data_IF_259585105925
#
_entry.id   IF_259585105925
#
_cell.length_a   1.000
_cell.length_b   1.000
_cell.length_c   1.000
_cell.angle_alpha   90.00
_cell.angle_beta   90.00
_cell.angle_gamma   90.00
#
_symmetry.space_group_name_H-M   'P 1'
#
loop_
_entity.id
_entity.type
_entity.pdbx_description
1 polymer ?
#
# COMPACT_ATOMS: atom_id res chain seq x y z
N UNK A 1 38.64 -2.94 -21.96
CA UNK A 1 40.15 -3.35 -21.34
C UNK A 1 39.89 -3.49 -19.76
N UNK A 2 38.97 -4.72 -19.29
CA UNK A 2 39.04 -4.73 -18.10
C UNK A 2 39.91 -6.41 -17.38
N UNK A 3 40.82 -6.02 -17.56
CA UNK A 3 41.75 -6.59 -17.18
C UNK A 3 43.16 -6.66 -16.29
N UNK A 4 43.29 -5.08 -16.17
CA UNK A 4 44.38 -5.17 -15.37
C UNK A 4 44.28 -4.39 -13.90
N UNK A 5 43.29 -4.89 -13.45
CA UNK A 5 44.03 -5.14 -11.80
C UNK A 5 44.12 -6.34 -11.24
N UNK A 6 45.18 -6.21 -10.32
CA UNK A 6 45.63 -7.57 -9.50
C UNK A 6 44.80 -8.14 -8.56
N UNK A 7 44.57 -9.11 -8.77
CA UNK A 7 43.06 -10.50 -8.15
C UNK A 7 44.04 -10.61 -6.59
N UNK A 8 43.19 -10.00 -5.85
CA UNK A 8 43.05 -10.35 -4.62
C UNK A 8 43.32 -11.89 -4.41
N UNK A 9 44.22 -12.67 -3.33
CA UNK A 9 44.42 -13.90 -2.76
C UNK A 9 42.89 -14.75 -2.79
N UNK A 10 41.75 -13.64 -2.31
CA UNK A 10 40.63 -14.10 -2.26
C UNK A 10 39.86 -14.68 -3.37
N UNK A 11 40.05 -13.91 -4.28
CA UNK A 11 39.32 -13.12 -5.98
C UNK A 11 40.03 -14.89 -6.41
N UNK A 12 41.14 -14.76 -6.17
CA UNK A 12 42.35 -16.25 -6.86
C UNK A 12 41.43 -17.67 -6.46
N UNK A 13 41.06 -17.52 -5.46
CA UNK A 13 40.85 -18.78 -4.63
C UNK A 13 39.49 -19.32 -4.89
N UNK A 14 38.70 -18.31 -5.33
CA UNK A 14 37.00 -18.03 -5.73
C UNK A 14 37.17 -18.44 -7.06
N UNK A 15 38.18 -18.15 -7.73
CA UNK A 15 38.28 -18.30 -9.21
C UNK A 15 38.52 -19.60 -9.88
N UNK A 16 39.73 -20.49 -9.10
CA UNK A 16 40.24 -21.68 -8.88
C UNK A 16 38.95 -22.76 -8.25
N UNK A 17 38.33 -22.11 -7.65
CA UNK A 17 37.03 -22.99 -6.95
C UNK A 17 35.56 -23.57 -7.93
N UNK A 18 35.46 -22.61 -8.53
CA UNK A 18 34.88 -22.71 -9.83
C UNK A 18 35.82 -23.35 -11.00
N UNK A 19 36.74 -23.01 -11.37
CA UNK A 19 37.65 -24.08 -12.19
C UNK A 19 37.89 -25.72 -11.81
N UNK A 20 37.79 -25.55 -10.29
CA UNK A 20 37.81 -27.33 -10.34
C UNK A 20 36.29 -27.63 -10.57
N UNK A 21 35.21 -26.98 -9.84
CA UNK A 21 33.82 -27.40 -10.04
C UNK A 21 33.61 -28.15 -11.51
N UNK A 22 34.55 -27.09 -12.81
CA UNK A 22 33.56 -27.70 -14.18
C UNK A 22 35.02 -28.31 -14.54
N UNK A 23 36.18 -28.78 -13.60
CA UNK A 23 37.53 -29.98 -14.19
C UNK A 23 36.54 -31.23 -14.19
N UNK A 24 36.85 -31.88 -15.20
CA UNK A 24 36.39 -33.45 -15.09
C UNK A 24 37.20 -34.00 -14.93
N UNK A 25 38.68 -33.58 -15.00
CA UNK A 25 40.42 -34.41 -14.40
C UNK A 25 41.05 -32.99 -13.96
N UNK A 26 41.50 -32.38 -12.75
CA UNK A 26 42.86 -31.48 -12.93
C UNK A 26 43.80 -31.88 -13.17
N UNK A 27 44.31 -30.85 -14.05
CA UNK A 27 46.44 -30.78 -14.51
C UNK A 27 46.88 -30.88 -12.86
N UNK A 28 48.39 -30.99 -13.33
CA UNK A 28 49.20 -31.36 -12.15
C UNK A 28 49.44 -29.60 -11.67
N UNK A 29 49.06 -28.77 -12.74
CA UNK A 29 49.18 -26.87 -12.23
C UNK A 29 48.05 -26.75 -11.11
N UNK A 30 46.55 -27.04 -11.82
CA UNK A 30 45.75 -27.22 -10.95
C UNK A 30 45.49 -27.77 -9.05
N UNK A 31 46.17 -29.13 -9.22
CA UNK A 31 46.43 -29.90 -8.23
C UNK A 31 47.58 -28.67 -7.17
N UNK A 32 48.66 -28.18 -7.94
CA UNK A 32 49.66 -27.55 -7.07
C UNK A 32 48.73 -26.48 -6.83
N UNK A 33 48.09 -25.64 -7.28
CA UNK A 33 47.39 -24.34 -6.68
C UNK A 33 46.41 -24.37 -6.15
N UNK A 34 45.46 -26.01 -6.22
CA UNK A 34 44.75 -25.67 -5.19
C UNK A 34 45.57 -26.33 -3.74
N UNK A 35 46.85 -27.05 -3.43
CA UNK A 35 47.59 -27.06 -2.72
C UNK A 35 47.62 -25.83 -2.10
N UNK A 36 48.54 -24.36 -2.67
CA UNK A 36 48.59 -23.31 -2.31
C UNK A 36 47.56 -22.41 -1.49
N UNK A 37 46.39 -22.84 -2.32
CA UNK A 37 44.93 -21.86 -1.88
C UNK A 37 44.19 -22.82 -0.88
N UNK A 38 44.88 -24.20 -0.47
CA UNK A 38 44.05 -24.70 0.34
C UNK A 38 43.77 -24.11 1.51
N UNK A 39 43.96 -23.13 2.24
CA UNK A 39 43.36 -22.86 3.23
C UNK A 39 42.74 -21.68 3.18
N UNK A 40 42.67 -20.52 2.02
CA UNK A 40 41.79 -20.02 1.87
C UNK A 40 40.49 -20.60 1.14
N UNK A 41 40.18 -22.13 0.37
CA UNK A 41 39.27 -22.76 -0.07
C UNK A 41 39.01 -23.35 0.75
N UNK A 42 38.80 -23.76 1.84
CA UNK A 42 38.40 -24.34 3.17
C UNK A 42 37.55 -23.24 3.98
N UNK A 43 38.26 -21.99 3.77
CA UNK A 43 37.84 -20.62 4.61
C UNK A 43 36.17 -20.87 3.86
N UNK A 44 36.89 -20.45 2.39
CA UNK A 44 35.49 -20.27 1.65
C UNK A 44 34.43 -21.44 1.24
N UNK A 45 34.46 -22.25 1.75
CA UNK A 45 33.69 -23.57 1.91
C UNK A 45 32.96 -23.44 3.24
N UNK A 46 33.75 -23.01 4.64
CA UNK A 46 32.95 -22.80 5.93
C UNK A 46 31.90 -21.66 6.00
N UNK A 47 32.71 -20.63 4.91
CA UNK A 47 31.69 -19.34 4.82
C UNK A 47 29.94 -19.89 3.76
N UNK A 48 30.57 -20.41 3.00
CA UNK A 48 29.48 -20.90 1.85
C UNK A 48 28.36 -21.74 2.59
N UNK A 49 29.10 -22.41 3.43
CA UNK A 49 28.40 -23.97 4.47
C UNK A 49 27.52 -22.55 5.34
N UNK A 50 27.96 -21.97 6.24
CA UNK A 50 27.74 -21.11 7.36
C UNK A 50 26.81 -19.93 6.41
N UNK A 51 26.73 -19.67 5.41
CA UNK A 51 25.76 -18.79 4.51
C UNK A 51 24.28 -19.63 3.99
N UNK A 52 24.31 -20.88 3.52
CA UNK A 52 23.66 -21.57 3.70
C UNK A 52 22.69 -22.33 4.59
N UNK A 53 23.69 -22.16 5.70
CA UNK A 53 22.63 -22.88 6.72
C UNK A 53 21.52 -21.22 7.27
N UNK A 54 22.38 -20.23 7.08
CA UNK A 54 21.78 -18.65 7.57
C UNK A 54 20.19 -18.59 6.69
N UNK A 55 20.71 -18.98 5.19
CA UNK A 55 19.27 -18.58 4.25
C UNK A 55 18.72 -20.06 4.62
N UNK A 56 18.80 -20.71 5.02
CA UNK A 56 17.63 -22.54 5.37
C UNK A 56 16.96 -21.56 6.62
N UNK A 57 17.65 -20.82 7.89
CA UNK A 57 17.10 -20.05 8.79
C UNK A 57 16.04 -19.70 8.60
N UNK A 58 16.30 -18.52 7.73
CA UNK A 58 15.67 -17.48 7.54
C UNK A 58 14.22 -17.93 6.57
N UNK A 59 14.84 -18.33 5.61
CA UNK A 59 14.19 -19.30 4.95
C UNK A 59 12.44 -20.15 5.94
N UNK A 60 13.13 -20.83 6.85
CA UNK A 60 12.30 -21.08 7.80
C UNK A 60 11.48 -20.33 9.05
N UNK A 61 12.17 -19.75 9.05
CA UNK A 61 11.19 -18.52 9.66
C UNK A 61 10.61 -16.99 8.70
N UNK A 62 10.40 -17.88 7.93
CA UNK A 62 9.91 -16.87 6.56
C UNK A 62 8.40 -16.90 7.08
N UNK A 63 7.26 -16.28 6.97
CA UNK A 63 6.02 -16.51 6.96
C UNK A 63 5.55 -16.91 5.56
N UNK A 64 6.13 -16.64 4.49
CA UNK A 64 6.08 -16.92 3.29
C UNK A 64 7.23 -16.30 2.31
N UNK A 65 7.74 -16.70 1.38
CA UNK A 65 8.41 -16.42 0.07
C UNK A 65 7.75 -15.29 -0.72
N UNK A 66 6.34 -15.69 -0.72
CA UNK A 66 5.41 -14.93 -1.87
C UNK A 66 4.63 -13.60 -0.98
N UNK A 67 4.24 -14.31 0.22
CA UNK A 67 3.75 -12.73 0.89
C UNK A 67 4.16 -12.26 1.92
N UNK A 68 4.19 -11.09 1.91
CA UNK A 68 4.80 -10.38 3.13
C UNK A 68 3.70 -9.78 3.98
N UNK A 69 3.82 -9.61 5.45
CA UNK A 69 3.27 -8.96 6.42
C UNK A 69 3.83 -8.10 6.84
N UNK A 70 3.56 -6.70 7.06
CA UNK A 70 3.91 -5.56 7.23
C UNK A 70 2.91 -4.78 8.20
N UNK A 71 2.92 -3.78 8.99
CA UNK A 71 1.79 -2.93 9.62
C UNK A 71 2.25 -1.41 10.16
N UNK A 72 1.52 -1.31 10.98
CA UNK A 72 1.83 0.48 11.72
C UNK A 72 1.11 0.27 12.90
N UNK A 73 1.23 1.04 14.14
CA UNK A 73 0.65 1.37 14.94
C UNK A 73 0.99 2.51 15.20
N UNK A 74 -0.26 3.51 15.62
CA UNK A 74 -0.36 4.85 15.94
C UNK A 74 -1.34 5.27 17.38
N UNK A 75 -0.23 5.51 17.95
CA UNK A 75 -1.11 5.79 19.47
C UNK A 75 -0.91 7.29 19.45
N UNK A 76 -2.14 7.73 19.65
CA UNK A 76 -2.20 9.57 20.08
C UNK A 76 -3.57 9.83 21.08
N UNK A 77 -2.42 10.90 21.50
CA UNK A 77 -3.25 11.65 22.99
C UNK A 77 -3.97 12.94 22.58
N UNK A 78 -5.51 12.61 22.63
CA UNK A 78 -6.59 13.65 22.23
C UNK A 78 -6.99 14.15 23.50
N UNK A 79 -6.61 15.41 23.22
CA UNK A 79 -7.38 16.48 24.32
C UNK A 79 -8.52 17.50 23.27
N UNK A 80 -9.85 17.51 23.53
CA UNK A 80 -10.42 18.08 22.98
C UNK A 80 -11.01 19.79 23.91
N UNK A 81 -11.30 20.55 22.87
CA UNK A 81 -11.52 21.95 23.99
C UNK A 81 -13.05 22.71 23.40
N UNK A 82 -13.86 22.53 24.04
CA UNK A 82 -15.40 23.40 23.61
C UNK A 82 -15.24 24.34 23.50
N UNK A 83 -15.74 25.47 22.34
CA UNK A 83 -16.31 26.61 22.66
C UNK A 83 -17.40 27.12 21.88
N UNK A 84 -18.33 27.85 22.17
CA UNK A 84 -19.63 28.45 21.59
C UNK A 84 -20.58 29.14 22.41
N UNK A 85 -22.05 29.63 21.24
CA UNK A 85 -22.26 30.58 22.09
C UNK A 85 -23.28 29.47 23.11
N UNK A 86 -23.75 28.34 22.99
CA UNK A 86 -24.53 27.75 24.00
C UNK A 86 -23.46 27.01 24.66
N UNK A 87 -24.14 27.63 25.78
CA UNK A 87 -23.62 26.84 27.63
C UNK A 87 -24.15 25.43 27.83
N UNK A 88 -25.19 25.31 27.19
CA UNK A 88 -25.55 23.80 27.06
C UNK A 88 -25.07 23.02 26.39
N UNK A 89 -24.96 23.30 25.22
CA UNK A 89 -24.29 22.39 24.05
C UNK A 89 -22.60 22.18 24.66
N UNK A 90 -22.13 23.34 25.24
CA UNK A 90 -20.60 23.56 25.47
C UNK A 90 -20.58 22.33 27.11
N UNK A 91 -21.24 21.94 27.58
CA UNK A 91 -21.61 21.15 28.58
C UNK A 91 -21.71 20.06 28.18
N UNK A 92 -22.67 19.48 27.77
CA UNK A 92 -22.65 18.21 27.03
C UNK A 92 -21.39 17.94 26.69
N UNK A 93 -20.93 18.72 25.21
CA UNK A 93 -19.69 17.69 24.65
C UNK A 93 -18.33 17.58 26.10
N UNK A 94 -18.28 18.49 26.68
CA UNK A 94 -17.23 18.34 27.75
C UNK A 94 -17.42 17.18 28.64
N UNK A 95 -18.82 17.11 28.74
CA UNK A 95 -19.06 15.42 29.13
C UNK A 95 -18.82 14.61 28.50
N UNK A 96 -19.05 14.89 27.33
CA UNK A 96 -19.28 13.45 26.45
C UNK A 96 -17.96 12.89 25.59
N UNK A 97 -17.04 14.52 25.53
CA UNK A 97 -16.16 13.72 24.64
C UNK A 97 -14.89 15.25 25.55
N UNK A 98 -14.96 15.57 26.88
CA UNK A 98 -13.86 16.61 27.57
C UNK A 98 -12.87 16.42 27.97
N UNK A 99 -12.47 14.39 28.17
CA UNK A 99 -11.66 13.85 29.06
C UNK A 99 -9.89 13.47 27.81
N UNK A 100 -9.17 13.53 28.86
CA UNK A 100 -7.98 13.16 27.69
C UNK A 100 -8.14 12.18 27.54
N UNK A 101 -7.94 11.76 26.05
CA UNK A 101 -7.80 9.85 25.60
C UNK A 101 -6.84 9.14 24.76
N UNK A 102 -6.82 7.90 25.66
CA UNK A 102 -5.43 7.99 24.61
C UNK A 102 -6.14 6.88 23.15
N UNK A 103 -6.08 7.22 22.09
CA UNK A 103 -7.27 6.31 21.20
C UNK A 103 -5.49 5.89 20.12
N UNK A 104 -5.45 4.42 20.06
CA UNK A 104 -5.09 3.78 19.07
C UNK A 104 -5.28 3.38 17.68
N UNK A 105 -4.30 2.77 16.73
CA UNK A 105 -4.34 2.33 14.90
C UNK A 105 -3.91 1.61 15.25
N UNK A 106 -4.02 0.37 14.39
CA UNK A 106 -2.92 -0.73 14.18
C UNK A 106 -3.90 -1.18 12.67
N UNK A 107 -2.71 -1.14 11.90
CA UNK A 107 -3.28 -1.86 10.57
C UNK A 107 -1.79 -2.80 10.29
N UNK A 108 -2.61 -3.98 9.47
CA UNK A 108 -1.76 -4.85 8.98
C UNK A 108 -2.15 -4.87 7.65
N UNK A 109 -1.12 -5.03 7.16
CA UNK A 109 -1.16 -5.25 5.43
C UNK A 109 -0.14 -6.60 5.29
N UNK A 110 -0.93 -7.60 4.52
CA UNK A 110 -0.79 -8.70 3.94
C UNK A 110 -0.80 -8.27 2.37
N UNK A 111 0.44 -8.74 2.17
CA UNK A 111 0.36 -8.65 0.43
C UNK A 111 1.30 -9.93 -0.22
N UNK A 112 0.28 -10.72 -1.08
CA UNK A 112 0.64 -11.86 -1.87
C UNK A 112 1.47 -11.68 -2.56
N UNK A 113 2.05 -12.09 -4.08
CA UNK A 113 2.45 -12.21 -5.11
C UNK A 113 2.71 -13.73 -5.36
N UNK A 114 1.81 -14.24 -6.45
CA UNK A 114 1.59 -14.83 -7.31
C UNK A 114 2.60 -15.47 -8.12
N UNK A 115 3.32 -14.56 -8.85
CA UNK A 115 3.48 -14.38 -9.69
C UNK A 115 5.26 -13.35 -9.92
N UNK A 116 4.89 -12.88 -9.16
CA UNK A 116 6.43 -11.80 -8.90
C UNK A 116 6.09 -9.88 -9.55
N UNK A 117 5.03 -10.25 -10.26
CA UNK A 117 4.61 -8.81 -10.34
C UNK A 117 3.08 -8.46 -10.38
N UNK A 118 2.64 -8.90 -9.78
CA UNK A 118 1.01 -9.24 -9.21
C UNK A 118 1.03 -9.19 -7.49
N UNK A 119 -0.42 -8.45 -7.13
CA UNK A 119 -0.04 -8.46 -5.67
C UNK A 119 -1.53 -8.67 -5.12
N UNK A 120 -2.42 -9.95 -4.50
CA UNK A 120 -3.14 -9.71 -3.74
C UNK A 120 -2.91 -9.04 -2.63
N UNK A 121 -3.90 -7.98 -2.26
CA UNK A 121 -3.62 -7.15 -0.83
C UNK A 121 -4.87 -7.55 -0.48
N UNK A 122 -4.61 -7.50 1.09
CA UNK A 122 -5.69 -7.92 2.16
C UNK A 122 -5.36 -7.12 3.41
N UNK A 123 -5.95 -5.66 4.42
CA UNK A 123 -5.49 -4.73 4.43
C UNK A 123 -6.71 -4.86 5.64
N UNK A 124 -5.96 -4.85 7.49
CA UNK A 124 -6.80 -5.44 8.38
C UNK A 124 -6.54 -4.43 9.26
N UNK A 125 -7.77 -3.26 10.04
CA UNK A 125 -7.34 -2.45 10.72
C UNK A 125 -8.19 -2.55 12.06
N UNK A 126 -7.07 -2.23 13.42
CA UNK A 126 -8.08 -2.20 14.67
C UNK A 126 -7.60 -0.61 15.35
N UNK A 127 -8.78 -0.08 15.58
CA UNK A 127 -8.86 1.12 16.05
C UNK A 127 -9.88 1.33 16.73
N UNK A 128 -9.53 2.70 17.54
CA UNK A 128 -10.38 2.92 18.04
C UNK A 128 -10.61 4.62 18.26
N UNK A 129 -10.12 5.19 17.23
CA UNK A 129 -10.14 6.47 17.05
C UNK A 129 -11.34 7.67 16.88
N UNK A 130 -12.45 6.98 15.86
CA UNK A 130 -13.68 7.29 15.59
C UNK A 130 -14.51 7.29 16.84
N UNK A 131 -14.07 7.53 18.02
CA UNK A 131 -15.56 7.53 19.13
C UNK A 131 -15.54 9.05 19.31
N UNK A 132 -15.91 9.76 18.36
CA UNK A 132 -16.60 10.97 18.13
C UNK A 132 -18.22 11.11 18.21
N UNK A 133 -18.28 9.93 19.37
CA UNK A 133 -20.00 9.94 19.91
C UNK A 133 -20.79 8.98 20.32
N UNK A 134 -20.66 9.07 21.47
CA UNK A 134 -21.88 8.58 22.50
C UNK A 134 -21.88 6.86 22.04
N UNK A 135 -22.34 6.32 23.26
CA UNK A 135 -22.50 5.28 23.97
C UNK A 135 -21.54 3.98 23.98
N UNK A 136 -20.26 4.42 24.92
CA UNK A 136 -19.63 3.56 25.74
C UNK A 136 -19.25 1.52 25.11
N UNK A 137 -19.51 1.69 24.39
CA UNK A 137 -19.07 -0.08 23.99
C UNK A 137 -18.42 0.03 23.23
N UNK A 138 -17.02 0.07 23.85
CA UNK A 138 -15.86 -0.50 22.60
C UNK A 138 -15.98 -1.70 22.49
N UNK A 139 -16.40 -1.73 21.56
CA UNK A 139 -16.29 -3.28 20.71
C UNK A 139 -14.66 -2.55 19.69
N UNK A 140 -14.07 -3.68 20.24
CA UNK A 140 -12.55 -3.38 19.41
C UNK A 140 -13.23 -4.78 18.10
N UNK A 141 -13.39 -4.32 16.94
CA UNK A 141 -13.87 -4.96 15.93
C UNK A 141 -12.27 -4.94 14.96
N UNK A 142 -12.15 -6.42 14.86
CA UNK A 142 -10.59 -5.94 14.04
C UNK A 142 -11.58 -6.16 12.35
N UNK A 143 -11.51 -5.20 11.45
CA UNK A 143 -12.39 -4.89 10.25
C UNK A 143 -11.31 -5.54 9.44
N UNK A 144 -11.73 -5.59 7.99
CA UNK A 144 -11.11 -6.06 6.35
C UNK A 144 -11.71 -4.66 6.15
N UNK A 145 -10.37 -3.51 5.55
CA UNK A 145 -10.24 -2.38 4.78
C UNK A 145 -10.44 -2.60 3.73
N UNK A 146 -9.47 -3.42 3.27
CA UNK A 146 -8.78 -3.64 1.67
C UNK A 146 -8.65 -5.02 1.54
N UNK A 147 -9.64 -5.20 0.11
CA UNK A 147 -9.32 -7.08 -0.46
C UNK A 147 -9.24 -6.79 -2.21
N UNK A 148 -8.29 -6.81 -2.25
CA UNK A 148 -8.17 -6.67 -3.94
C UNK A 148 -6.88 -7.25 -4.37
N UNK A 149 -6.81 -7.42 -6.08
CA UNK A 149 -6.27 -8.21 -6.76
C UNK A 149 -5.71 -6.88 -8.18
N UNK A 150 -4.59 -7.10 -7.93
CA UNK A 150 -3.61 -6.27 -9.10
C UNK A 150 -2.76 -6.79 -10.07
N UNK A 151 -2.94 -6.99 -11.29
CA UNK A 151 -2.11 -7.50 -11.81
C UNK A 151 -1.73 -6.85 -13.70
N UNK A 152 -0.33 -6.86 -13.71
CA UNK A 152 -0.19 -6.33 -15.00
C UNK A 152 -1.01 -7.51 -16.05
N UNK A 153 -1.54 -6.62 -17.11
CA UNK A 153 -2.19 -6.89 -18.30
C UNK A 153 -1.58 -6.23 -19.64
N UNK A 154 -0.39 -6.56 -20.69
CA UNK A 154 0.44 -5.96 -21.56
C UNK A 154 1.03 -4.56 -20.98
N UNK A 155 0.30 -3.50 -21.50
CA UNK A 155 1.04 -2.70 -21.10
C UNK A 155 0.04 -1.71 -19.97
N UNK A 156 -0.60 -2.03 -19.57
CA UNK A 156 -1.62 -1.99 -18.40
C UNK A 156 -1.18 -2.71 -16.92
N UNK A 157 -1.47 -2.05 -15.79
CA UNK A 157 -2.12 -2.81 -14.74
C UNK A 157 -3.50 -2.81 -14.10
N UNK A 158 -3.86 -3.73 -14.08
CA UNK A 158 -5.52 -3.84 -13.41
C UNK A 158 -6.01 -4.10 -11.88
N UNK A 159 -6.77 -3.72 -11.79
CA UNK A 159 -6.64 -3.80 -10.16
C UNK A 159 -8.66 -4.21 -10.12
N UNK A 160 -8.93 -5.34 -9.55
CA UNK A 160 -9.51 -5.71 -9.20
C UNK A 160 -10.65 -6.18 -7.45
N UNK A 161 -11.66 -5.77 -6.75
CA UNK A 161 -11.53 -6.54 -5.58
C UNK A 161 -12.59 -6.06 -4.89
N UNK A 162 -13.11 -6.37 -4.03
CA UNK A 162 -14.50 -6.82 -3.53
C UNK A 162 -14.17 -5.47 -2.60
N UNK A 163 -13.11 -4.89 -1.83
CA UNK A 163 -13.13 -3.96 -0.86
C UNK A 163 -11.58 -3.04 -1.76
N UNK A 164 -12.06 -1.99 -2.09
CA UNK A 164 -10.73 -1.57 -3.22
C UNK A 164 -11.74 -0.02 -3.07
N UNK A 165 -10.42 1.11 -2.86
CA UNK A 165 -10.96 2.66 -2.93
C UNK A 165 -10.17 2.81 -3.96
N UNK A 166 -10.41 4.08 -4.56
CA UNK A 166 -10.16 5.00 -5.87
C UNK A 166 -8.35 4.94 -5.84
N UNK A 167 -8.02 5.21 -4.89
CA UNK A 167 -6.31 5.24 -4.08
C UNK A 167 -5.87 4.19 -4.57
N UNK A 168 -6.39 3.15 -4.64
CA UNK A 168 -5.72 1.97 -4.90
C UNK A 168 -5.70 1.31 -6.41
N UNK A 169 -6.17 2.09 -7.35
CA UNK A 169 -6.42 2.02 -8.28
C UNK A 169 -5.87 3.24 -9.03
N UNK A 170 -5.47 4.16 -8.63
CA UNK A 170 -4.51 5.29 -9.37
C UNK A 170 -2.87 4.80 -9.25
N UNK A 171 -2.39 5.13 -11.08
CA UNK A 171 -1.23 4.83 -10.79
C UNK A 171 0.26 5.79 -10.13
N UNK A 172 -0.72 6.83 -10.23
CA UNK A 172 0.29 7.95 -8.90
C UNK A 172 -0.69 9.09 -7.85
N UNK A 173 -0.73 8.95 -6.65
CA UNK A 173 -1.38 9.67 -5.94
C UNK A 173 -0.52 10.96 -6.08
N UNK A 174 -0.50 12.21 -6.11
CA UNK A 174 0.03 13.32 -6.11
C UNK A 174 0.12 13.95 -5.08
N UNK A 175 0.49 13.20 -3.80
CA UNK A 175 0.52 14.32 -2.69
C UNK A 175 2.02 13.67 -1.89
N UNK A 176 2.47 14.82 -1.54
CA UNK A 176 3.87 14.55 -0.78
C UNK A 176 3.19 14.28 0.93
N UNK A 177 1.91 14.74 1.18
CA UNK A 177 1.75 14.39 2.44
C UNK A 177 1.30 13.26 2.57
N UNK A 178 1.70 12.49 4.09
CA UNK A 178 1.04 11.25 4.51
C UNK A 178 -0.43 11.01 4.60
N UNK A 179 -1.00 9.58 4.78
CA UNK A 179 -2.38 9.90 4.50
C UNK A 179 -3.07 10.22 6.10
N UNK A 180 -1.93 9.87 7.03
CA UNK A 180 -2.41 10.03 8.68
C UNK A 180 -1.86 10.96 9.09
N UNK A 181 -2.42 12.34 8.15
CA UNK A 181 -1.82 13.96 8.93
C UNK A 181 -3.19 14.23 9.38
N UNK A 182 -3.05 15.17 10.41
CA UNK A 182 -3.98 16.10 11.05
C UNK A 182 -4.93 16.94 10.26
N UNK A 183 -4.44 16.62 9.24
CA UNK A 183 -5.31 17.71 8.25
C UNK A 183 -5.50 17.19 6.93
N UNK A 184 -6.87 16.35 7.23
CA UNK A 184 -7.39 15.91 5.98
C UNK A 184 -7.80 16.47 4.79
N UNK A 185 -7.78 18.02 4.93
CA UNK A 185 -7.59 18.20 3.42
C UNK A 185 -6.90 18.24 2.50
N UNK A 186 -5.71 18.45 3.59
CA UNK A 186 -3.90 18.05 2.46
C UNK A 186 -4.05 16.46 2.10
N UNK A 187 -4.61 15.64 2.99
CA UNK A 187 -4.68 14.30 2.51
C UNK A 187 -5.16 13.55 0.82
N UNK A 188 -6.24 14.65 0.40
CA UNK A 188 -6.93 14.10 -0.81
C UNK A 188 -6.39 15.21 -1.51
N UNK A 189 -4.86 15.69 -1.45
CA UNK A 189 -4.36 16.89 -2.21
C UNK A 189 -4.74 17.90 -2.66
N UNK A 190 -5.68 18.26 -1.76
CA UNK A 190 -6.34 19.68 -1.99
C UNK A 190 -7.72 19.51 -2.57
N UNK A 191 -8.11 18.36 -3.12
CA UNK A 191 -8.72 18.52 -4.28
C UNK A 191 -10.38 17.18 -3.71
N UNK A 192 -10.93 17.37 -2.30
CA UNK A 192 -11.71 16.42 -1.84
C UNK A 192 -12.75 16.33 -2.10
N UNK A 193 -12.82 16.76 -3.47
CA UNK A 193 -14.46 16.56 -4.16
C UNK A 193 -13.85 15.91 -5.64
N UNK A 194 -12.75 15.78 -6.16
CA UNK A 194 -12.38 14.65 -6.62
C UNK A 194 -11.89 13.46 -6.32
N UNK A 195 -10.92 13.02 -5.24
CA UNK A 195 -10.08 12.51 -4.48
C UNK A 195 -11.11 12.16 -3.39
N UNK A 196 -11.91 10.72 -3.11
CA UNK A 196 -12.38 9.95 -2.07
C UNK A 196 -11.98 8.79 -1.87
N UNK A 197 -12.22 8.39 -0.77
CA UNK A 197 -11.96 7.39 0.02
C UNK A 197 -12.51 6.25 0.58
N UNK A 198 -13.74 6.12 -0.23
CA UNK A 198 -14.60 5.69 -0.48
C UNK A 198 -14.42 4.22 -0.61
N UNK A 199 -14.70 3.09 -0.17
CA UNK A 199 -14.05 1.53 -0.41
C UNK A 199 -15.60 0.57 -0.19
N UNK A 200 -15.37 -0.31 -1.80
CA UNK A 200 -16.38 -0.58 -2.08
C UNK A 200 -16.05 -1.78 -3.25
N UNK A 201 -17.04 -2.63 -3.92
CA UNK A 201 -16.61 -3.49 -4.80
C UNK A 201 -15.73 -2.94 -6.00
N UNK A 202 -15.42 -3.10 -6.93
CA UNK A 202 -14.18 -1.95 -7.82
C UNK A 202 -13.03 -2.48 -8.70
N UNK A 203 -13.11 -1.58 -9.67
CA UNK A 203 -12.43 -2.18 -10.79
C UNK A 203 -11.56 -0.85 -11.62
N UNK A 204 -10.34 -1.26 -11.57
CA UNK A 204 -9.54 -0.08 -11.78
C UNK A 204 -8.34 -0.39 -13.40
N UNK A 205 -7.71 0.24 -14.06
CA UNK A 205 -6.93 0.04 -14.88
C UNK A 205 -5.92 1.52 -15.06
N UNK A 206 -4.73 1.07 -15.18
CA UNK A 206 -3.88 2.41 -15.57
C UNK A 206 -2.77 2.24 -16.23
N UNK A 207 -1.80 3.21 -16.73
CA UNK A 207 -1.00 2.92 -17.72
C UNK A 207 0.34 4.13 -17.36
N UNK A 208 1.70 3.69 -16.82
CA UNK A 208 2.56 4.92 -16.94
C UNK A 208 3.42 4.59 -18.03
N UNK A 209 3.57 5.98 -18.80
CA UNK A 209 4.94 5.67 -19.95
C UNK A 209 5.39 7.51 -19.47
N UNK A 210 6.77 7.01 -19.84
CA UNK A 210 7.64 8.23 -19.69
C UNK A 210 7.47 9.32 -18.76
N UNK A 211 6.72 9.02 -17.83
CA UNK A 211 6.47 10.50 -16.71
C UNK A 211 4.81 10.69 -16.53
N UNK A 212 4.14 10.66 -17.73
CA UNK A 212 3.10 10.27 -17.95
C UNK A 212 2.17 9.17 -17.33
N UNK A 213 1.15 9.64 -16.76
CA UNK A 213 0.23 8.23 -16.24
C UNK A 213 -1.32 8.26 -16.66
N UNK A 214 -1.66 7.52 -16.82
CA UNK A 214 -3.14 7.50 -16.98
C UNK A 214 -4.16 6.65 -16.80
N UNK A 215 -4.92 6.58 -15.47
CA UNK A 215 -5.59 6.07 -14.42
C UNK A 215 -7.64 6.26 -15.01
N UNK A 216 -8.08 5.33 -14.41
CA UNK A 216 -9.58 5.06 -14.80
C UNK A 216 -9.70 4.03 -14.18
N UNK A 217 -11.16 4.32 -12.98
CA UNK A 217 -11.43 3.32 -12.03
C UNK A 217 -12.86 3.61 -11.88
N UNK A 218 -13.72 2.54 -11.07
CA UNK A 218 -15.25 2.38 -10.85
C UNK A 218 -15.01 2.02 -9.34
N UNK A 219 -15.87 2.32 -8.34
CA UNK A 219 -16.18 1.64 -6.94
C UNK A 219 -17.55 1.73 -6.90
N UNK A 220 -18.18 0.73 -6.76
CA UNK A 220 -19.22 0.64 -6.33
C UNK A 220 -19.56 0.67 -4.56
N UNK A 221 -20.64 1.58 -4.17
CA UNK A 221 -20.68 1.97 -2.73
C UNK A 221 -21.22 0.69 -1.76
N UNK A 222 -22.49 0.32 -2.43
CA UNK A 222 -23.74 -0.19 -2.27
C UNK A 222 -23.68 -1.63 -3.05
N UNK A 223 -23.14 -2.00 -3.37
CA UNK A 223 -22.80 -4.02 -4.23
C UNK A 223 -22.93 -4.92 -3.19
N UNK A 224 -22.55 -4.84 -2.27
CA UNK A 224 -22.78 -5.70 -1.00
C UNK A 224 -23.85 -6.20 -0.24
N UNK A 225 -24.92 -4.75 -0.81
CA UNK A 225 -26.32 -4.99 -0.39
C UNK A 225 -27.23 -5.18 -0.71
N UNK A 226 -28.07 -6.54 -0.47
CA UNK A 226 -28.70 -7.64 -1.80
C UNK A 226 -30.44 -7.22 -1.24
N UNK A 227 -30.31 -5.92 -0.50
CA UNK A 227 -31.53 -5.62 0.32
C UNK A 227 -32.51 -4.61 0.06
N UNK A 228 -31.57 -3.74 -0.41
CA UNK A 228 -32.05 -2.56 -1.18
C UNK A 228 -32.43 -2.39 -2.40
N UNK A 229 -33.75 -3.28 -2.92
CA UNK A 229 -34.38 -2.57 -4.65
C UNK A 229 -34.97 -0.88 -3.88
N UNK A 230 -34.00 -0.17 -3.77
CA UNK A 230 -34.66 1.48 -3.18
C UNK A 230 -34.99 1.98 -4.58
N UNK A 231 -36.12 2.54 -4.44
CA UNK A 231 -36.28 2.91 -5.69
C UNK A 231 -36.41 2.54 -7.15
N UNK A 232 -36.75 1.17 -7.56
CA UNK A 232 -36.94 0.78 -8.84
C UNK A 232 -35.82 1.03 -9.90
N UNK A 233 -34.39 1.16 -9.21
CA UNK A 233 -33.43 1.07 -9.74
C UNK A 233 -32.99 -0.57 -9.88
N UNK A 234 -33.54 -1.15 -11.11
CA UNK A 234 -32.53 -2.74 -11.06
C UNK A 234 -31.26 -3.11 -10.79
N UNK A 235 -29.86 -1.86 -10.54
CA UNK A 235 -28.98 -2.34 -10.61
C UNK A 235 -28.06 -1.80 -9.42
N UNK A 236 -27.46 -2.19 -8.34
CA UNK A 236 -26.63 -2.12 -7.61
C UNK A 236 -25.17 -0.98 -7.85
N UNK A 237 -24.81 -1.27 -9.10
CA UNK A 237 -23.92 -0.49 -9.67
C UNK A 237 -24.32 1.09 -9.61
N UNK A 238 -25.71 1.59 -9.67
CA UNK A 238 -25.73 3.35 -9.81
C UNK A 238 -25.40 4.43 -8.96
N UNK A 239 -25.14 3.50 -7.87
CA UNK A 239 -24.60 4.32 -6.92
C UNK A 239 -22.88 4.71 -6.71
N UNK A 240 -21.74 4.10 -7.43
CA UNK A 240 -20.62 3.90 -7.43
C UNK A 240 -20.18 5.23 -7.69
N UNK A 241 -18.50 5.42 -7.63
CA UNK A 241 -17.79 6.58 -8.20
C UNK A 241 -17.35 6.43 -9.41
N UNK A 242 -16.97 7.00 -10.58
CA UNK A 242 -16.22 6.63 -11.55
C UNK A 242 -14.87 7.86 -11.78
N UNK A 243 -13.75 7.15 -11.59
CA UNK A 243 -12.96 8.70 -11.80
C UNK A 243 -11.99 8.31 -12.82
N UNK A 244 -11.12 9.45 -13.43
CA UNK A 244 -9.85 9.21 -14.73
C UNK A 244 -9.17 10.70 -13.98
N UNK A 245 -8.14 9.77 -13.93
CA UNK A 245 -6.74 10.80 -13.68
C UNK A 245 -5.91 10.92 -15.17
N UNK A 246 -5.56 11.58 -15.18
CA UNK A 246 -3.94 12.18 -15.97
C UNK A 246 -2.88 13.16 -15.21
N UNK A 247 -1.79 12.09 -14.92
CA UNK A 247 -0.76 12.92 -14.37
C UNK A 247 0.40 12.68 -15.36
N UNK A 248 1.27 13.96 -14.40
CA UNK A 248 2.75 13.75 -15.09
C UNK A 248 4.06 13.99 -13.70
N UNK A 249 4.91 12.91 -14.03
CA UNK A 249 5.45 12.85 -12.76
C UNK A 249 6.60 13.27 -13.37
N UNK A 250 7.70 13.94 -12.79
CA UNK A 250 9.30 14.58 -12.69
C UNK A 250 9.90 14.12 -11.65
N UNK A 251 11.13 14.62 -11.38
CA UNK A 251 11.82 13.85 -10.37
C UNK A 251 11.82 14.60 -9.12
N UNK A 252 11.02 15.90 -9.25
CA UNK A 252 11.01 16.92 -7.75
C UNK A 252 9.39 17.64 -7.61
N UNK A 253 8.60 17.45 -9.11
CA UNK A 253 7.49 17.54 -8.81
C UNK A 253 6.08 16.77 -9.58
N UNK A 254 5.12 16.99 -9.17
CA UNK A 254 3.56 16.03 -9.74
C UNK A 254 2.79 16.69 -10.30
N UNK A 255 2.03 16.79 -11.02
CA UNK A 255 1.14 17.84 -11.47
C UNK A 255 -0.23 16.24 -12.00
N UNK A 256 -1.36 16.84 -11.54
CA UNK A 256 -2.54 15.87 -11.82
C UNK A 256 -3.69 16.35 -12.26
N UNK A 257 -4.25 16.36 -12.90
CA UNK A 257 -5.83 16.24 -13.85
C UNK A 257 -6.47 15.29 -13.25
N UNK A 258 -7.84 15.55 -12.41
CA UNK A 258 -8.71 14.55 -12.18
C UNK A 258 -10.25 14.59 -12.29
N UNK A 259 -11.35 13.82 -12.48
CA UNK A 259 -12.18 13.91 -12.73
C UNK A 259 -13.03 12.52 -12.17
N UNK A 260 -13.84 12.60 -11.04
CA UNK A 260 -14.43 11.92 -10.94
C UNK A 260 -16.15 12.29 -10.73
N UNK A 261 -17.04 11.18 -11.16
CA UNK A 261 -18.41 11.41 -11.29
C UNK A 261 -19.56 10.47 -10.40
N UNK A 262 -19.90 11.31 -9.34
CA UNK A 262 -20.26 10.83 -8.00
C UNK A 262 -21.77 11.03 -7.80
N UNK A 263 -22.33 9.21 -8.66
CA UNK A 263 -24.00 9.94 -8.92
C UNK A 263 -24.34 9.54 -6.86
N UNK A 264 -25.65 10.33 -7.12
CA UNK A 264 -26.19 10.38 -5.74
C UNK A 264 -25.80 11.12 -4.37
N UNK A 265 -24.75 12.03 -4.99
CA UNK A 265 -24.15 12.94 -4.01
C UNK A 265 -23.32 12.29 -2.77
N UNK A 266 -22.96 11.09 -3.24
CA UNK A 266 -21.74 10.91 -2.16
C UNK A 266 -20.71 10.89 -2.78
N UNK A 267 -20.30 11.98 -1.67
CA UNK A 267 -19.12 12.71 -1.68
C UNK A 267 -18.62 12.56 -0.04
N UNK A 268 -17.19 13.18 -0.45
CA UNK A 268 -16.56 13.62 1.43
C UNK A 268 -17.03 14.68 1.92
N UNK A 269 -18.04 14.96 1.44
CA UNK A 269 -18.83 16.61 1.72
C UNK A 269 -20.45 15.75 2.61
N UNK A 270 -20.25 15.90 3.78
CA UNK A 270 -21.36 15.86 5.07
C UNK A 270 -22.56 16.35 4.05
N UNK A 271 -23.51 15.73 4.71
CA UNK A 271 -25.19 16.18 4.31
C UNK A 271 -25.52 17.35 4.30
N UNK A 272 -24.87 18.33 5.00
CA UNK A 272 -25.03 19.61 5.37
C UNK A 272 -25.13 20.53 4.14
N UNK A 273 -23.94 20.63 3.07
CA UNK A 273 -23.48 21.27 2.61
C UNK A 273 -23.69 21.03 1.08
N UNK A 274 -24.67 19.92 0.47
CA UNK A 274 -25.28 20.23 -0.75
C UNK A 274 -24.14 18.80 -1.51
N UNK A 275 -24.70 18.29 -2.70
CA UNK A 275 -24.06 16.89 -2.95
C UNK A 275 -22.79 17.53 -4.25
N UNK A 276 -22.21 17.41 -4.01
CA UNK A 276 -21.32 17.27 -5.50
C UNK A 276 -21.53 16.02 -6.04
N UNK A 277 -22.02 16.16 -7.33
CA UNK A 277 -22.36 14.98 -8.55
C UNK A 277 -21.41 14.71 -9.18
N UNK A 278 -20.83 15.51 -9.55
CA UNK A 278 -19.66 15.39 -10.02
C UNK A 278 -18.37 16.07 -9.43
N UNK A 279 -17.01 16.14 -9.72
CA UNK A 279 -15.88 16.51 -9.07
C UNK A 279 -14.74 16.84 -9.67
N UNK A 280 -14.10 18.01 -10.09
CA UNK A 280 -12.70 17.60 -10.81
C UNK A 280 -11.92 18.72 -9.69
N UNK A 281 -10.60 18.14 -9.73
CA UNK A 281 -9.51 18.80 -9.05
C UNK A 281 -8.23 18.66 -10.16
N UNK A 282 -7.10 19.42 -9.43
CA UNK A 282 -6.04 19.36 -9.77
C UNK A 282 -4.99 19.25 -8.20
N UNK A 283 -4.53 18.62 -8.41
CA UNK A 283 -3.60 18.09 -7.58
C UNK A 283 -1.53 18.59 -8.02
N UNK A 284 -0.31 19.07 -6.82
CA UNK A 284 0.78 19.52 -7.05
C UNK A 284 1.69 19.28 -6.30
#
# INVERSE_FOLDING_TARGET
>A
MEGQRPLTRWEAAALLKACLKRATAPSDQLRALQQEFQVELTQLEGRLEQQEKRVEELEAQAFSTTTTLSGQAIFQLQADGFGGSSLETIQENRRDSGAVRLAYDVDFYLNTSFRGRDVLSVDTTVNDLDRSGGDGESTQVVSVNRLFYQFPSGPFTLTVGGLVSQDDMLAVWPSVYPAETVLNVLTLNGAPGAYNQEVGPGIGIWRQLDGFSLSANYVALFANDSDDLVDGSSTHLSGGTATVQLAYSAAQWTIAAIYSRIPNGYGVINEATGFVRDGYGFAG
#
